data_IF_992935909495
#
_entry.id   IF_992935909495
#
_cell.length_a   1.000
_cell.length_b   1.000
_cell.length_c   1.000
_cell.angle_alpha   90.00
_cell.angle_beta   90.00
_cell.angle_gamma   90.00
#
_symmetry.space_group_name_H-M   'P 1'
#
loop_
_entity.id
_entity.type
_entity.pdbx_description
1 polymer ?
#
# COMPACT_ATOMS: atom_id res chain seq x y z
N UNK A 1 25.84 -9.57 -1.40
CA UNK A 1 24.58 -8.99 -1.69
C UNK A 1 24.74 -7.42 -1.98
N UNK A 2 24.55 -6.86 -2.96
CA UNK A 2 24.40 -5.37 -3.55
C UNK A 2 23.08 -4.80 -2.98
N UNK A 3 22.53 -3.76 -2.25
CA UNK A 3 21.18 -3.50 -2.06
C UNK A 3 21.67 -1.74 -2.89
N UNK A 4 20.52 -1.71 -3.61
CA UNK A 4 20.05 -0.17 -4.67
C UNK A 4 19.28 0.12 -4.03
N UNK A 5 19.26 1.67 -3.88
CA UNK A 5 18.49 2.91 -3.73
C UNK A 5 18.55 3.99 -4.40
N UNK A 6 19.68 3.85 -5.36
CA UNK A 6 18.86 5.27 -6.61
C UNK A 6 17.70 5.50 -6.64
N UNK A 7 17.73 6.88 -7.25
CA UNK A 7 16.60 7.33 -7.79
C UNK A 7 15.72 6.08 -8.67
N UNK A 8 14.26 6.74 -8.73
CA UNK A 8 13.16 5.95 -9.19
C UNK A 8 13.34 5.79 -10.85
N UNK A 9 14.45 5.53 -11.31
CA UNK A 9 14.44 5.45 -13.02
C UNK A 9 15.01 3.95 -13.25
N UNK A 10 14.04 3.30 -14.06
CA UNK A 10 14.05 2.14 -14.87
C UNK A 10 15.58 2.17 -15.18
N UNK A 11 15.85 2.73 -16.42
CA UNK A 11 17.17 3.03 -17.13
C UNK A 11 18.37 2.46 -16.29
N UNK A 12 18.46 3.72 -15.51
CA UNK A 12 19.49 3.44 -14.33
C UNK A 12 19.15 2.29 -13.44
N UNK A 13 18.64 2.01 -13.04
CA UNK A 13 18.48 0.62 -12.41
C UNK A 13 19.11 -0.47 -13.07
N UNK A 14 18.91 -0.47 -14.37
CA UNK A 14 18.93 -1.19 -15.35
C UNK A 14 20.79 -1.40 -15.53
N UNK A 15 21.31 -0.13 -15.71
CA UNK A 15 22.97 0.10 -15.36
C UNK A 15 23.19 -0.34 -14.31
N UNK A 16 22.90 -0.12 -13.15
CA UNK A 16 23.42 -0.36 -11.57
C UNK A 16 22.99 -1.93 -12.09
N UNK A 17 22.89 -2.92 -12.15
CA UNK A 17 22.39 -4.32 -12.56
C UNK A 17 23.80 -4.61 -13.19
N UNK A 18 24.09 -3.94 -15.06
CA UNK A 18 24.76 -3.90 -15.28
C UNK A 18 25.96 -3.92 -15.00
N UNK A 19 26.59 -2.50 -14.25
CA UNK A 19 27.62 -2.15 -13.25
C UNK A 19 28.26 -3.47 -12.05
N UNK A 20 27.01 -3.75 -11.28
CA UNK A 20 27.37 -4.98 -10.26
C UNK A 20 27.68 -5.85 -11.47
N UNK A 21 27.02 -6.23 -12.27
CA UNK A 21 27.60 -7.64 -12.97
C UNK A 21 29.03 -7.64 -13.28
N UNK A 22 29.18 -6.75 -13.89
CA UNK A 22 31.02 -6.38 -14.44
C UNK A 22 31.98 -6.23 -12.86
N UNK A 23 31.71 -5.76 -11.95
CA UNK A 23 32.59 -5.35 -11.24
C UNK A 23 32.78 -6.18 -9.99
N UNK A 24 31.50 -7.09 -9.43
CA UNK A 24 31.03 -7.77 -8.46
C UNK A 24 31.32 -9.29 -8.86
N UNK A 25 31.65 -10.01 -7.42
CA UNK A 25 31.68 -11.63 -7.74
C UNK A 25 30.48 -11.95 -8.60
N UNK A 26 30.69 -13.29 -9.14
CA UNK A 26 29.46 -13.57 -10.06
C UNK A 26 28.05 -14.61 -9.02
N UNK A 27 28.46 -14.65 -7.96
CA UNK A 27 27.40 -14.92 -6.70
C UNK A 27 26.61 -14.18 -6.35
N UNK A 28 26.93 -12.23 -6.67
CA UNK A 28 26.58 -11.10 -6.12
C UNK A 28 25.02 -11.22 -6.47
N UNK A 29 24.25 -11.18 -5.46
CA UNK A 29 22.58 -11.17 -5.83
C UNK A 29 22.72 -9.32 -5.64
N UNK A 30 21.48 -9.06 -7.03
CA UNK A 30 21.75 -7.32 -6.64
C UNK A 30 19.94 -7.48 -6.32
N UNK A 31 20.42 -6.83 -5.01
CA UNK A 31 18.44 -6.41 -4.57
C UNK A 31 18.11 -4.85 -4.35
N UNK A 32 17.25 -4.69 -5.21
CA UNK A 32 16.69 -3.41 -5.41
C UNK A 32 15.25 -2.64 -4.35
N UNK A 33 15.86 -1.67 -4.05
CA UNK A 33 14.62 -1.20 -3.00
C UNK A 33 13.54 0.02 -4.00
N UNK A 34 12.93 -0.34 -5.00
CA UNK A 34 12.59 0.22 -5.90
C UNK A 34 10.90 -0.15 -5.12
N UNK A 35 10.20 1.08 -5.16
CA UNK A 35 8.85 0.91 -4.79
C UNK A 35 7.78 0.77 -5.54
N UNK A 36 8.12 1.39 -6.57
CA UNK A 36 7.05 0.93 -7.96
C UNK A 36 7.34 0.20 -9.47
N UNK A 37 8.60 0.36 -9.73
CA UNK A 37 8.77 -0.92 -10.79
C UNK A 37 9.36 -1.53 -10.54
N UNK A 38 8.55 -2.93 -11.70
CA UNK A 38 8.83 -4.47 -11.68
C UNK A 38 9.94 -4.47 -11.98
N UNK A 39 10.02 -5.69 -10.58
CA UNK A 39 11.72 -6.24 -10.91
C UNK A 39 11.96 -6.88 -12.08
N UNK A 40 10.76 -7.83 -12.37
CA UNK A 40 11.02 -8.34 -13.63
C UNK A 40 11.49 -7.51 -15.18
N UNK A 41 11.17 -6.05 -15.14
CA UNK A 41 11.66 -5.48 -16.13
C UNK A 41 13.26 -4.66 -15.38
N UNK A 42 13.42 -4.44 -14.38
CA UNK A 42 14.80 -4.23 -13.72
C UNK A 42 15.51 -5.50 -14.37
N UNK A 43 15.38 -6.82 -14.34
CA UNK A 43 16.18 -7.72 -14.55
C UNK A 43 16.46 -7.92 -16.10
N UNK A 44 15.71 -7.37 -17.09
CA UNK A 44 15.18 -7.74 -18.47
C UNK A 44 16.48 -7.74 -19.10
N UNK A 45 17.58 -6.84 -18.79
CA UNK A 45 18.89 -6.59 -19.56
C UNK A 45 19.91 -7.59 -18.76
N UNK A 46 19.48 -8.17 -17.32
CA UNK A 46 20.46 -8.90 -16.86
C UNK A 46 21.14 -9.71 -17.28
N UNK A 47 22.66 -10.39 -16.99
CA UNK A 47 23.12 -11.09 -17.42
C UNK A 47 22.69 -12.50 -16.84
N UNK A 48 22.58 -12.41 -15.47
CA UNK A 48 22.68 -13.39 -14.23
C UNK A 48 20.63 -12.88 -13.79
N UNK A 49 19.96 -12.91 -14.42
CA UNK A 49 18.10 -12.20 -13.91
C UNK A 49 18.14 -13.25 -12.59
N UNK A 50 18.29 -14.24 -12.45
CA UNK A 50 17.91 -15.24 -11.10
C UNK A 50 18.68 -14.75 -9.82
N UNK A 51 19.72 -13.72 -9.98
CA UNK A 51 20.16 -13.11 -9.02
C UNK A 51 19.73 -11.89 -8.75
N UNK A 52 18.91 -11.28 -9.73
CA UNK A 52 17.90 -9.84 -9.04
C UNK A 52 16.62 -10.12 -8.58
N UNK A 53 16.22 -9.76 -7.53
CA UNK A 53 15.19 -9.78 -6.45
C UNK A 53 14.95 -7.91 -5.65
N UNK A 54 13.57 -8.07 -5.60
CA UNK A 54 13.32 -6.69 -4.89
C UNK A 54 13.89 -6.63 -3.63
N UNK A 55 14.35 -5.57 -2.65
CA UNK A 55 14.28 -5.42 -1.06
C UNK A 55 13.56 -4.49 -0.71
N UNK A 56 12.19 -4.19 -0.44
CA UNK A 56 11.48 -3.33 -0.76
C UNK A 56 11.67 -2.80 0.98
N UNK A 57 11.91 -1.64 1.31
CA UNK A 57 12.27 -1.31 3.04
C UNK A 57 10.89 -0.21 2.53
N UNK A 58 10.36 0.48 4.05
CA UNK A 58 9.20 0.98 4.53
C UNK A 58 9.89 2.42 5.34
N UNK A 59 9.60 3.51 4.97
CA UNK A 59 10.31 4.70 5.72
C UNK A 59 9.29 4.79 6.71
N UNK A 60 10.19 5.16 8.17
CA UNK A 60 11.39 5.28 8.49
C UNK A 60 12.27 3.98 8.54
N UNK A 61 13.15 3.70 7.55
CA UNK A 61 13.84 2.10 7.29
C UNK A 61 14.64 1.55 8.73
N UNK A 62 14.74 2.51 9.48
CA UNK A 62 15.53 2.50 11.07
C UNK A 62 14.74 1.73 12.00
N UNK A 63 13.29 2.09 11.67
CA UNK A 63 12.01 2.10 12.55
C UNK A 63 10.43 1.18 11.85
N UNK A 64 10.47 1.31 10.67
CA UNK A 64 9.71 0.55 10.18
C UNK A 64 10.37 -1.15 10.43
N UNK A 65 9.41 -2.07 10.49
CA UNK A 65 9.71 -3.66 10.65
C UNK A 65 9.93 -4.44 9.77
N UNK A 66 8.83 -4.22 8.70
CA UNK A 66 8.77 -5.15 7.53
C UNK A 66 9.67 -5.02 6.49
N UNK A 67 10.32 -5.79 5.65
CA UNK A 67 10.87 -6.13 4.47
C UNK A 67 10.32 -6.78 3.18
N UNK A 68 9.39 -6.21 1.94
CA UNK A 68 8.92 -7.12 1.14
C UNK A 68 10.16 -7.48 -0.11
N UNK A 69 10.16 -9.33 0.28
CA UNK A 69 11.09 -9.36 -0.55
C UNK A 69 10.17 -9.58 -1.96
N UNK A 70 10.46 -9.19 -3.41
CA UNK A 70 9.86 -9.24 -4.45
C UNK A 70 10.41 -10.27 -5.78
N UNK A 71 9.67 -10.97 -6.29
CA UNK A 71 10.58 -12.40 -6.66
C UNK A 71 9.71 -12.24 -8.46
N UNK A 72 10.42 -12.00 -9.57
CA UNK A 72 9.99 -12.41 -10.32
C UNK A 72 10.36 -13.18 -10.86
N UNK A 73 10.01 -13.91 -12.35
CA UNK A 73 9.89 -14.96 -12.63
C UNK A 73 11.02 -16.12 -12.92
N UNK A 74 12.05 -15.30 -12.79
CA UNK A 74 13.42 -16.11 -13.02
C UNK A 74 14.42 -15.77 -11.69
N UNK A 75 13.54 -15.44 -10.60
CA UNK A 75 14.87 -15.22 -9.39
C UNK A 75 14.98 -16.59 -9.00
N UNK A 76 16.07 -17.11 -8.30
CA UNK A 76 16.48 -18.22 -7.96
C UNK A 76 16.26 -18.33 -6.57
N UNK A 77 15.89 -19.85 -5.75
CA UNK A 77 15.81 -20.17 -4.83
C UNK A 77 16.76 -19.57 -3.70
N UNK A 78 17.79 -19.82 -4.08
CA UNK A 78 18.68 -19.86 -3.50
C UNK A 78 19.13 -17.82 -3.21
N UNK A 79 18.56 -17.01 -4.20
CA UNK A 79 18.36 -15.49 -4.49
C UNK A 79 17.54 -15.40 -3.07
N UNK A 80 15.95 -16.15 -3.30
CA UNK A 80 15.07 -16.12 -2.39
C UNK A 80 15.61 -16.22 -1.09
N UNK A 81 16.52 -17.14 -0.69
CA UNK A 81 16.67 -17.90 0.86
C UNK A 81 17.62 -16.51 1.70
N UNK A 82 18.41 -16.58 0.74
CA UNK A 82 19.82 -15.36 0.76
C UNK A 82 19.52 -13.90 1.17
N UNK A 83 18.44 -13.33 0.33
CA UNK A 83 17.68 -12.14 0.90
C UNK A 83 16.87 -12.12 1.95
N UNK A 84 16.14 -13.07 2.60
CA UNK A 84 15.34 -13.62 3.49
C UNK A 84 16.18 -13.14 4.65
N UNK A 85 17.29 -14.11 4.47
CA UNK A 85 18.11 -14.62 5.58
C UNK A 85 19.03 -12.82 6.15
N UNK A 86 19.30 -12.08 4.74
CA UNK A 86 20.05 -11.00 5.32
C UNK A 86 18.82 -10.01 5.90
N UNK A 87 17.38 -10.01 5.68
CA UNK A 87 16.32 -8.90 6.24
C UNK A 87 15.90 -9.10 7.49
N UNK A 88 16.74 -11.22 7.77
CA UNK A 88 15.96 -11.34 9.47
C UNK A 88 17.71 -10.81 9.89
N UNK A 89 18.54 -10.72 9.26
CA UNK A 89 19.71 -9.87 9.80
C UNK A 89 20.11 -9.00 10.00
N UNK A 90 19.47 -7.91 9.55
CA UNK A 90 19.37 -6.56 9.76
C UNK A 90 17.68 -6.21 10.36
N UNK A 91 17.18 -7.00 11.87
CA UNK A 91 16.32 -6.98 12.28
C UNK A 91 14.90 -7.07 11.98
N UNK A 92 15.18 -7.24 10.24
CA UNK A 92 13.27 -6.97 9.94
C UNK A 92 12.36 -8.26 9.79
N UNK A 93 11.22 -8.09 9.84
CA UNK A 93 10.03 -9.36 9.30
C UNK A 93 9.94 -9.51 7.50
N UNK A 94 10.51 -10.47 6.91
CA UNK A 94 10.40 -10.59 5.43
C UNK A 94 9.39 -11.08 5.41
N UNK A 95 8.60 -10.38 4.30
CA UNK A 95 7.18 -11.63 3.47
C UNK A 95 8.39 -11.78 2.24
N UNK A 96 7.51 -12.32 1.62
CA UNK A 96 7.92 -13.16 -0.28
C UNK A 96 6.46 -13.02 -0.70
N UNK A 97 6.58 -11.81 -2.23
CA UNK A 97 5.91 -11.38 -2.38
C UNK A 97 6.32 -11.75 -4.29
N UNK A 98 5.20 -11.95 -5.07
CA UNK A 98 5.75 -11.90 -6.30
C UNK A 98 5.84 -10.32 -6.41
N UNK A 99 6.16 -10.61 -7.94
CA UNK A 99 6.43 -8.84 -8.86
C UNK A 99 4.79 -8.73 -9.64
N UNK A 100 4.56 -7.17 -9.10
CA UNK A 100 3.54 -6.99 -9.77
C UNK A 100 3.24 -5.23 -9.28
N UNK A 101 2.78 -4.55 -9.65
CA UNK A 101 2.06 -2.82 -9.45
C UNK A 101 1.89 -3.14 -8.11
N UNK A 102 2.98 -2.00 -7.09
CA UNK A 102 2.54 -2.09 -5.77
C UNK A 102 2.74 -2.70 -5.10
N UNK A 103 3.34 -3.96 -5.16
CA UNK A 103 3.89 -5.24 -4.38
C UNK A 103 2.04 -5.89 -3.57
N UNK A 104 2.44 -6.18 -2.63
CA UNK A 104 1.24 -6.31 -1.59
C UNK A 104 0.97 -4.74 -0.91
N UNK A 105 1.81 -4.26 -0.05
CA UNK A 105 1.03 -3.44 0.85
C UNK A 105 0.89 -2.12 -0.10
N UNK A 106 1.70 -1.48 -0.51
CA UNK A 106 1.35 -0.23 -1.75
C UNK A 106 -0.39 -1.11 -2.42
N UNK A 107 0.26 -1.87 -2.40
CA UNK A 107 -1.56 -1.90 -3.70
C UNK A 107 -2.79 -1.94 -2.51
N UNK A 108 -2.90 -2.64 -1.39
CA UNK A 108 -3.62 -2.97 -0.46
C UNK A 108 -4.03 -1.46 0.45
N UNK A 109 -2.90 -0.37 0.60
CA UNK A 109 -2.84 0.24 1.06
C UNK A 109 -4.07 1.80 -0.04
N UNK A 110 -3.44 1.70 -1.45
CA UNK A 110 -3.63 2.25 -1.82
C UNK A 110 -5.77 2.67 -2.06
N UNK A 111 -6.55 1.43 -2.49
CA UNK A 111 -7.80 1.68 -2.04
C UNK A 111 -8.28 2.36 -0.88
N UNK A 112 -7.79 1.95 0.33
CA UNK A 112 -7.79 2.30 1.23
C UNK A 112 -7.75 3.96 1.48
N UNK A 113 -6.94 4.62 1.13
CA UNK A 113 -6.23 6.11 1.23
C UNK A 113 -7.27 7.01 -0.31
N UNK A 114 -7.66 6.03 -1.52
CA UNK A 114 -8.64 6.48 -2.19
C UNK A 114 -9.94 6.85 -1.89
N UNK A 115 -10.52 5.90 -1.12
CA UNK A 115 -11.94 6.13 -0.47
C UNK A 115 -11.63 7.41 0.42
N UNK A 116 -10.92 7.27 1.43
CA UNK A 116 -10.66 8.28 2.56
C UNK A 116 -10.69 9.86 1.99
N UNK A 117 -9.74 9.79 0.70
CA UNK A 117 -10.10 11.08 -0.02
C UNK A 117 -11.24 11.46 -0.56
N UNK A 118 -11.82 10.21 -1.12
CA UNK A 118 -13.69 10.47 -1.50
C UNK A 118 -14.50 11.18 -0.73
N UNK A 119 -14.13 10.46 0.69
CA UNK A 119 -15.23 10.87 1.75
C UNK A 119 -14.94 12.48 1.98
N UNK A 120 -13.87 12.91 1.89
CA UNK A 120 -13.32 14.18 2.37
C UNK A 120 -13.76 15.46 0.86
N UNK A 121 -13.82 14.64 -0.09
CA UNK A 121 -14.41 15.03 -1.56
C UNK A 121 -16.03 15.29 -0.98
N UNK A 122 -16.49 14.56 -0.41
CA UNK A 122 -18.32 14.07 -0.22
C UNK A 122 -18.19 15.09 0.84
N UNK A 123 -17.46 16.23 1.78
CA UNK A 123 -17.66 16.69 2.33
C UNK A 123 -17.58 16.45 4.06
N UNK A 124 -16.92 15.15 3.99
CA UNK A 124 -16.38 14.75 5.36
C UNK A 124 -15.37 15.72 5.95
N UNK A 125 -15.13 16.04 7.00
CA UNK A 125 -14.17 16.35 7.91
C UNK A 125 -13.32 15.42 7.88
N UNK A 126 -11.81 16.39 7.32
CA UNK A 126 -10.70 15.49 7.60
C UNK A 126 -10.31 14.81 8.54
N UNK A 127 -10.33 15.78 10.34
CA UNK A 127 -10.34 15.21 11.37
C UNK A 127 -11.29 14.11 12.08
N UNK A 128 -12.62 14.14 10.90
CA UNK A 128 -13.47 13.18 11.70
C UNK A 128 -12.88 11.56 11.01
N UNK A 129 -12.59 11.84 9.73
CA UNK A 129 -12.36 10.64 8.94
C UNK A 129 -10.93 10.09 9.67
N UNK A 130 -9.90 11.01 9.94
CA UNK A 130 -8.72 10.57 10.75
C UNK A 130 -8.98 9.73 11.84
N UNK A 131 -9.26 10.63 13.04
CA UNK A 131 -9.94 10.50 14.10
C UNK A 131 -10.77 9.06 14.33
N UNK A 132 -11.82 8.53 13.37
CA UNK A 132 -12.19 7.57 13.72
C UNK A 132 -11.61 6.16 13.60
N UNK A 133 -11.07 6.25 12.51
CA UNK A 133 -9.91 5.56 12.11
C UNK A 133 -8.66 5.45 12.68
N UNK A 134 -8.05 5.91 13.18
CA UNK A 134 -7.46 6.16 14.84
C UNK A 134 -8.01 5.45 15.67
N UNK A 135 -9.03 5.68 15.83
CA UNK A 135 -9.73 4.86 17.05
C UNK A 135 -9.97 3.75 16.70
N UNK A 136 -10.39 3.48 15.71
CA UNK A 136 -10.84 1.76 14.87
C UNK A 136 -9.14 1.24 15.46
N UNK A 137 -8.10 1.49 15.19
CA UNK A 137 -7.00 1.16 15.93
C UNK A 137 -5.45 1.28 14.84
N UNK A 138 -5.77 2.14 13.94
CA UNK A 138 -4.78 2.38 12.69
C UNK A 138 -3.51 3.56 13.40
N UNK A 139 -2.04 3.43 13.46
CA UNK A 139 -1.63 4.36 14.18
C UNK A 139 -1.68 5.60 13.41
N UNK A 140 -2.12 5.85 12.40
CA UNK A 140 -2.18 7.60 11.65
C UNK A 140 -3.56 7.29 11.00
N UNK A 141 -4.52 8.38 10.70
CA UNK A 141 -5.17 8.78 9.96
C UNK A 141 -4.78 8.58 8.77
N UNK A 142 -6.04 8.28 7.96
CA UNK A 142 -5.36 7.79 5.93
C UNK A 142 -5.01 9.50 5.50
N UNK A 143 -5.57 10.14 5.69
CA UNK A 143 -5.50 12.04 5.23
C UNK A 143 -4.24 12.48 6.10
N UNK A 144 -3.71 11.93 6.96
CA UNK A 144 -2.47 12.17 7.49
C UNK A 144 -1.30 11.55 6.81
N UNK A 145 -1.81 9.81 6.52
CA UNK A 145 -0.92 9.34 5.84
C UNK A 145 -0.15 9.80 4.40
N UNK A 146 -0.94 10.50 3.82
CA UNK A 146 -1.11 10.95 2.62
C UNK A 146 -0.04 11.75 2.46
N UNK A 147 -0.11 13.06 3.71
CA UNK A 147 0.29 13.88 4.03
C UNK A 147 2.40 13.56 4.87
N UNK A 148 2.41 12.42 4.83
CA UNK A 148 3.62 11.58 5.57
C UNK A 148 4.00 11.16 3.93
N UNK A 149 3.45 10.43 3.45
CA UNK A 149 3.88 9.66 1.97
C UNK A 149 4.32 10.61 0.89
N UNK A 150 3.48 11.15 0.58
CA UNK A 150 3.49 12.86 -0.39
C UNK A 150 2.19 12.46 -1.08
N UNK A 151 1.63 13.81 -1.49
CA UNK A 151 0.15 13.95 -1.94
C UNK A 151 1.04 13.75 -3.52
N UNK A 152 2.15 14.29 -3.77
CA UNK A 152 2.64 14.31 -5.20
C UNK A 152 3.30 12.59 -5.44
N UNK A 153 3.60 12.07 -4.50
CA UNK A 153 4.08 10.61 -4.62
C UNK A 153 2.74 9.38 -4.66
N UNK A 154 1.70 9.78 -4.03
CA UNK A 154 0.44 9.19 -4.22
C UNK A 154 -0.01 9.46 -5.84
N UNK A 155 0.08 10.79 -6.29
CA UNK A 155 -0.50 11.55 -7.29
C UNK A 155 0.30 10.74 -8.82
N UNK A 156 1.89 10.38 -8.47
CA UNK A 156 2.16 9.90 -9.29
C UNK A 156 2.24 8.24 -9.40
N UNK A 157 2.26 7.18 -8.64
CA UNK A 157 1.93 5.91 -8.05
C UNK A 157 0.16 5.82 -9.17
N UNK A 158 -0.09 6.48 -8.53
CA UNK A 158 -2.05 5.93 -9.01
C UNK A 158 -2.26 5.64 -10.68
N UNK A 159 -1.58 6.71 -11.56
CA UNK A 159 -1.91 6.11 -12.83
C UNK A 159 -1.08 4.43 -12.94
N UNK A 160 -0.07 4.10 -12.29
CA UNK A 160 0.47 2.94 -12.58
C UNK A 160 -0.40 1.70 -12.26
N UNK A 161 -1.03 2.07 -11.21
CA UNK A 161 -1.81 1.23 -10.64
C UNK A 161 -3.42 1.12 -11.22
N UNK A 162 -3.64 1.98 -11.38
CA UNK A 162 -4.59 2.17 -12.83
C UNK A 162 -4.79 1.29 -13.74
N UNK A 163 -3.80 1.77 -14.73
CA UNK A 163 -2.97 0.69 -15.83
C UNK A 163 -3.29 -0.37 -15.96
N UNK A 164 -2.38 -1.09 -14.85
CA UNK A 164 -1.87 -2.43 -14.21
C UNK A 164 -3.01 -2.82 -13.59
N UNK A 165 -4.25 -2.48 -12.95
CA UNK A 165 -4.69 -3.41 -11.93
C UNK A 165 -6.45 -2.98 -11.89
N UNK A 166 -6.64 -1.51 -13.23
CA UNK A 166 -7.92 -1.64 -13.30
C UNK A 166 -8.74 -0.54 -12.75
N UNK A 167 -9.80 0.11 -13.17
CA UNK A 167 -10.58 1.54 -12.55
C UNK A 167 -10.72 1.57 -11.01
N UNK A 168 -10.70 0.30 -10.46
CA UNK A 168 -10.56 -0.29 -9.01
C UNK A 168 -9.64 0.79 -8.33
N UNK A 169 -8.60 1.39 -8.93
CA UNK A 169 -7.35 2.22 -8.46
C UNK A 169 -7.66 3.35 -8.80
N UNK A 170 -8.30 3.97 -9.60
CA UNK A 170 -8.78 5.64 -9.75
C UNK A 170 -8.50 6.10 -8.42
N UNK A 171 -7.86 7.09 -8.68
CA UNK A 171 -7.68 8.41 -7.69
C UNK A 171 -8.74 9.10 -7.99
N UNK A 172 -8.97 10.02 -7.18
CA UNK A 172 -9.79 11.17 -7.03
C UNK A 172 -9.26 12.56 -7.88
N UNK A 173 -9.58 12.97 -8.70
CA UNK A 173 -9.14 14.14 -9.75
C UNK A 173 -8.56 15.07 -8.79
N UNK A 174 -9.26 15.60 -7.48
CA UNK A 174 -8.97 16.48 -6.73
C UNK A 174 -7.46 16.36 -6.43
N UNK A 175 -6.79 15.66 -6.16
CA UNK A 175 -5.00 15.69 -6.39
C UNK A 175 -4.51 16.55 -7.22
N UNK A 176 -4.79 16.62 -8.45
CA UNK A 176 -4.55 17.30 -9.28
C UNK A 176 -4.27 19.06 -8.80
N UNK A 177 -5.59 19.59 -8.24
CA UNK A 177 -5.77 20.54 -7.22
C UNK A 177 -4.59 21.10 -6.33
N UNK A 178 -4.65 20.04 -5.70
CA UNK A 178 -3.53 19.60 -4.50
C UNK A 178 -1.85 20.00 -5.21
N UNK A 179 -1.86 19.33 -5.84
CA UNK A 179 -0.39 19.69 -6.87
C UNK A 179 0.25 21.30 -7.47
N UNK A 180 -0.79 21.46 -8.26
CA UNK A 180 -0.79 22.57 -8.05
C UNK A 180 -0.89 23.45 -7.51
N UNK A 181 -1.04 23.61 -6.15
CA UNK A 181 -1.02 24.70 -5.39
C UNK A 181 -0.12 24.12 -4.14
N UNK A 182 1.28 23.64 -5.14
CA UNK A 182 2.55 23.16 -4.19
C UNK A 182 2.22 22.20 -2.75
N UNK A 183 0.87 21.57 -2.83
CA UNK A 183 1.05 20.73 -1.60
C UNK A 183 1.67 19.26 -1.82
N UNK A 184 2.51 18.98 -1.05
CA UNK A 184 3.28 17.66 -0.99
C UNK A 184 3.51 16.97 0.25
N UNK A 185 2.51 17.71 1.15
CA UNK A 185 2.43 17.18 2.68
C UNK A 185 3.60 17.58 3.84
N UNK A 186 3.75 16.82 4.52
CA UNK A 186 4.93 16.85 5.68
C UNK A 186 6.15 17.14 5.05
N UNK A 187 6.77 17.24 3.78
CA UNK A 187 8.02 17.15 3.24
C UNK A 187 8.32 18.58 3.10
N UNK A 188 7.14 19.54 2.55
CA UNK A 188 7.16 20.56 2.12
C UNK A 188 6.61 21.70 2.67
N UNK A 189 6.17 21.19 4.51
CA UNK A 189 5.31 21.15 4.98
C UNK A 189 3.76 22.28 4.88
N UNK A 190 3.29 21.80 3.58
CA UNK A 190 2.24 22.30 2.93
C UNK A 190 1.26 21.09 2.69
N UNK A 191 0.40 20.29 3.40
CA UNK A 191 -0.39 19.22 3.44
C UNK A 191 -1.67 19.46 3.51
N UNK A 192 -2.50 18.26 3.75
CA UNK A 192 -3.85 18.17 4.57
C UNK A 192 -4.09 19.47 5.91
N UNK A 193 -2.86 18.99 6.43
CA UNK A 193 -2.46 19.60 7.86
C UNK A 193 -1.33 20.57 7.82
N UNK A 194 -1.05 21.56 8.86
CA UNK A 194 -0.20 22.79 8.75
C UNK A 194 0.76 21.87 9.64
N UNK A 195 2.29 21.99 9.32
CA UNK A 195 2.84 21.61 9.53
C UNK A 195 4.16 22.93 10.37
N UNK A 196 5.37 22.58 10.86
CA UNK A 196 6.41 23.79 11.46
C UNK A 196 6.79 23.71 12.66
N UNK A 197 7.86 24.29 12.94
CA UNK A 197 8.21 24.56 14.18
C UNK A 197 7.28 25.15 15.31
N UNK A 198 6.78 26.19 14.38
CA UNK A 198 5.45 27.69 15.19
C UNK A 198 4.37 26.76 15.61
N UNK A 199 4.07 25.87 14.95
CA UNK A 199 2.50 24.78 15.23
C UNK A 199 2.39 23.71 15.84
N UNK A 200 1.89 24.47 16.74
CA UNK A 200 1.60 23.78 18.15
C UNK A 200 0.31 22.53 18.02
N UNK A 201 0.48 21.33 18.27
CA UNK A 201 -0.46 20.36 17.76
C UNK A 201 0.09 19.96 16.06
N UNK A 202 -0.68 19.23 15.39
CA UNK A 202 -0.95 19.19 14.49
C UNK A 202 -2.57 19.67 13.57
N UNK A 203 -2.78 20.64 13.28
CA UNK A 203 -4.12 21.00 13.07
C UNK A 203 -4.54 21.29 11.64
N UNK A 204 -5.46 20.65 11.40
CA UNK A 204 -6.15 21.05 9.70
C UNK A 204 -5.64 21.95 9.39
N UNK A 205 -5.54 22.18 7.77
CA UNK A 205 -5.41 23.40 7.16
C UNK A 205 -6.63 23.86 6.39
N UNK A 206 -7.38 24.36 6.83
CA UNK A 206 -8.80 24.62 6.34
C UNK A 206 -8.89 25.25 5.11
N UNK A 207 -7.52 25.63 4.66
CA UNK A 207 -7.48 26.39 3.58
C UNK A 207 -8.26 25.14 2.38
N UNK A 208 -7.48 24.25 2.56
CA UNK A 208 -8.13 22.96 1.77
C UNK A 208 -8.61 22.24 1.53
N UNK A 209 -10.27 22.96 1.98
CA UNK A 209 -11.35 22.93 2.26
C UNK A 209 -12.03 24.15 0.99
N UNK A 210 -11.33 24.82 0.92
CA UNK A 210 -11.98 26.15 -0.34
C UNK A 210 -11.74 25.91 -1.40
N UNK A 211 -9.66 25.76 -1.26
CA UNK A 211 -9.25 25.22 -2.74
C UNK A 211 -9.67 23.83 -3.64
N UNK A 212 -10.70 22.83 -2.70
CA UNK A 212 -11.73 21.83 -2.90
C UNK A 212 -12.87 21.67 -3.06
N UNK A 213 -13.67 23.26 -2.91
CA UNK A 213 -14.59 23.55 -3.22
C UNK A 213 -15.66 22.91 -2.07
N UNK A 214 -14.88 22.22 -0.99
CA UNK A 214 -16.14 21.69 -0.13
C UNK A 214 -16.27 22.20 1.65
N UNK A 215 -17.86 22.09 1.48
CA UNK A 215 -18.23 22.62 2.74
C UNK A 215 -17.94 21.54 3.53
N UNK A 216 -17.26 21.61 5.13
CA UNK A 216 -16.88 19.84 6.02
C UNK A 216 -18.31 20.18 6.64
N UNK A 217 -18.92 18.72 6.55
CA UNK A 217 -19.64 18.82 7.29
C UNK A 217 -19.83 16.91 7.63
N UNK A 218 -20.22 16.52 9.25
CA UNK A 218 -19.83 15.42 9.57
C UNK A 218 -21.35 14.95 8.99
N UNK A 219 -21.45 13.80 8.54
CA UNK A 219 -22.42 13.06 7.49
C UNK A 219 -22.65 11.57 7.63
N UNK A 220 -21.15 11.02 7.83
CA UNK A 220 -21.20 9.46 8.29
C UNK A 220 -20.74 8.66 9.73
N UNK A 221 -21.61 7.69 10.16
CA UNK A 221 -20.94 7.29 11.17
C UNK A 221 -19.50 7.03 11.54
N UNK A 222 -18.89 6.30 12.56
CA UNK A 222 -18.05 5.98 12.55
C UNK A 222 -17.58 4.58 11.88
N UNK A 223 -18.83 3.83 12.17
CA UNK A 223 -19.09 2.45 11.44
C UNK A 223 -19.00 2.51 9.86
N UNK A 224 -19.66 3.56 9.16
CA UNK A 224 -19.86 3.73 7.79
C UNK A 224 -18.57 4.16 6.84
N UNK A 225 -17.72 4.97 7.85
CA UNK A 225 -16.19 5.68 7.78
C UNK A 225 -15.56 4.06 7.38
N UNK A 226 -15.33 3.25 8.74
CA UNK A 226 -14.66 2.27 8.80
C UNK A 226 -14.84 1.63 7.12
N UNK A 227 -16.17 0.98 6.93
CA UNK A 227 -16.30 0.21 6.28
C UNK A 227 -16.09 0.71 4.62
N UNK A 228 -16.33 2.09 4.49
CA UNK A 228 -15.82 2.54 3.55
C UNK A 228 -14.62 2.50 3.13
N UNK A 229 -13.78 2.67 3.91
CA UNK A 229 -12.07 2.90 4.02
C UNK A 229 -11.99 1.35 4.29
N UNK A 230 -12.28 0.64 5.07
CA UNK A 230 -11.34 -0.74 5.33
C UNK A 230 -11.71 -1.66 4.39
N UNK A 231 -13.29 -2.22 3.79
CA UNK A 231 -13.74 -3.13 3.19
C UNK A 231 -12.95 -3.07 1.81
N UNK A 232 -12.63 -2.13 0.38
CA UNK A 232 -11.43 -2.00 -0.12
C UNK A 232 -9.98 -2.63 0.07
N UNK A 233 -9.93 -1.97 0.88
CA UNK A 233 -8.19 -2.67 2.03
C UNK A 233 -8.28 -4.15 1.50
N UNK A 234 -9.57 -4.56 2.43
CA UNK A 234 -9.75 -6.13 2.42
C UNK A 234 -10.07 -7.24 1.25
N UNK A 235 -10.39 -6.71 0.10
CA UNK A 235 -10.64 -7.21 -0.99
C UNK A 235 -9.79 -7.06 -1.72
N UNK A 236 -8.91 -5.76 -2.06
CA UNK A 236 -7.45 -6.27 -2.19
C UNK A 236 -6.68 -6.77 -1.55
N UNK A 237 -6.74 -7.60 -0.16
CA UNK A 237 -6.16 -8.10 0.13
C UNK A 237 -6.34 -9.79 -0.73
N UNK A 238 -7.76 -10.05 -0.69
CA UNK A 238 -7.98 -11.16 -1.31
C UNK A 238 -7.73 -11.45 -3.11
N UNK A 239 -7.43 -10.23 -3.06
CA UNK A 239 -7.32 -9.99 -4.70
C UNK A 239 -5.71 -10.63 -4.63
N UNK A 240 -4.71 -10.14 -4.53
CA UNK A 240 -3.27 -10.30 -3.96
C UNK A 240 -3.06 -11.94 -3.35
N UNK A 241 -4.35 -12.34 -2.90
CA UNK A 241 -4.14 -13.87 -2.18
C UNK A 241 -4.35 -14.60 -3.66
N UNK A 242 -5.65 -14.53 -4.46
CA UNK A 242 -6.03 -14.94 -5.37
C UNK A 242 -4.96 -15.06 -6.49
N UNK A 243 -4.27 -14.12 -6.98
CA UNK A 243 -3.69 -13.74 -7.87
C UNK A 243 -2.23 -14.34 -7.37
N UNK A 244 -1.81 -14.85 -5.89
CA UNK A 244 -0.68 -15.07 -5.87
C UNK A 244 0.57 -14.16 -5.45
N UNK A 245 0.23 -13.26 -5.45
CA UNK A 245 1.45 -12.20 -5.11
C UNK A 245 1.59 -12.09 -3.81
N UNK A 246 0.66 -12.50 -2.59
CA UNK A 246 1.10 -13.64 -1.72
C UNK A 246 0.87 -15.00 -1.37
N UNK A 247 1.97 -15.70 -0.55
CA UNK A 247 2.24 -17.04 -0.79
C UNK A 247 0.72 -17.83 0.66
N UNK A 248 0.19 -16.66 1.39
CA UNK A 248 -0.63 -17.18 2.14
C UNK A 248 -1.31 -16.08 2.94
N UNK A 249 -2.48 -16.17 3.67
CA UNK A 249 -3.32 -15.74 4.55
C UNK A 249 -1.95 -14.84 5.81
N UNK A 250 -1.24 -15.45 6.32
CA UNK A 250 -0.67 -15.06 7.43
C UNK A 250 0.82 -14.22 6.76
N UNK A 251 1.43 -14.35 5.52
CA UNK A 251 2.38 -13.25 4.69
C UNK A 251 1.25 -11.99 4.48
N UNK A 252 0.09 -12.63 4.42
CA UNK A 252 -0.66 -11.04 4.26
C UNK A 252 -0.80 -9.80 5.32
N UNK A 253 -1.35 -10.94 6.31
CA UNK A 253 -1.99 -10.53 7.33
C UNK A 253 -0.52 -9.65 8.54
N UNK A 254 0.94 -10.57 8.27
CA UNK A 254 2.24 -9.52 8.52
C UNK A 254 2.57 -8.87 7.61
N UNK A 255 2.32 -8.64 6.43
CA UNK A 255 2.65 -7.06 5.41
C UNK A 255 1.65 -6.39 6.00
N UNK A 256 -0.01 -6.49 6.31
CA UNK A 256 -0.48 -5.03 6.39
C UNK A 256 0.03 -4.88 7.82
N UNK A 257 0.37 -5.33 8.98
CA UNK A 257 0.39 -5.13 10.49
C UNK A 257 2.00 -4.07 10.40
N UNK A 258 2.63 -4.71 9.98
CA UNK A 258 3.95 -4.66 9.89
C UNK A 258 4.56 -3.38 8.45
N UNK A 259 3.40 -3.35 7.75
CA UNK A 259 3.93 -2.09 6.51
C UNK A 259 2.97 -1.04 6.78
N UNK A 260 2.00 -1.26 6.82
CA UNK A 260 0.73 -0.13 6.84
C UNK A 260 0.50 0.20 8.35
N UNK A 261 0.41 -0.53 9.49
CA UNK A 261 -0.39 -0.20 10.82
C UNK A 261 -1.24 -0.83 11.02
N UNK A 262 -2.18 -1.61 10.20
CA UNK A 262 -3.28 -2.88 10.58
C UNK A 262 -3.16 -2.94 11.97
N UNK A 263 -4.04 -3.00 12.47
CA UNK A 263 -4.29 -2.72 13.94
C UNK A 263 -3.69 -4.35 13.92
N UNK A 264 -3.10 -4.36 14.85
CA UNK A 264 -2.39 -5.87 15.29
C UNK A 264 -3.50 -6.68 16.10
N UNK A 265 -4.17 -6.34 17.15
CA UNK A 265 -4.80 -6.94 17.60
C UNK A 265 -6.46 -7.41 17.42
N UNK A 266 -6.48 -7.05 15.66
CA UNK A 266 -7.30 -7.40 14.77
C UNK A 266 -6.76 -8.96 14.22
N UNK A 267 -5.21 -8.77 14.16
CA UNK A 267 -4.92 -10.18 13.78
C UNK A 267 -4.32 -10.20 11.75
N UNK A 268 -4.93 -8.92 11.42
CA UNK A 268 -4.32 -8.54 10.43
C UNK A 268 -6.04 -8.65 9.30
N UNK A 269 -5.97 -8.37 8.09
CA UNK A 269 -6.84 -8.26 6.95
C UNK A 269 -7.86 -9.94 6.91
N UNK A 270 -6.66 -10.92 6.85
CA UNK A 270 -7.38 -12.53 7.00
C UNK A 270 -8.23 -12.30 8.10
N UNK A 271 -7.14 -12.34 9.09
CA UNK A 271 -7.75 -12.83 10.63
C UNK A 271 -8.98 -12.25 10.63
N UNK A 272 -8.66 -10.70 10.72
CA UNK A 272 -10.16 -9.51 10.74
C UNK A 272 -11.44 -10.21 9.74
N UNK A 273 -11.12 -10.67 8.56
CA UNK A 273 -12.42 -11.18 7.59
C UNK A 273 -12.84 -12.50 8.17
N UNK A 274 -12.15 -13.63 9.00
CA UNK A 274 -12.41 -14.19 9.56
C UNK A 274 -13.33 -13.88 10.78
N UNK A 275 -12.85 -13.25 11.78
CA UNK A 275 -13.35 -13.16 12.73
C UNK A 275 -14.79 -12.18 12.63
N UNK A 276 -14.86 -11.31 11.42
CA UNK A 276 -16.24 -10.37 11.13
C UNK A 276 -17.37 -11.73 10.51
N UNK A 277 -16.78 -12.57 10.17
CA UNK A 277 -17.39 -13.50 9.26
C UNK A 277 -17.70 -13.08 7.77
N UNK A 278 -17.29 -14.56 6.95
CA UNK A 278 -17.39 -14.11 4.95
C UNK A 278 -18.53 -13.25 4.69
N UNK A 279 -19.53 -14.41 5.12
CA UNK A 279 -20.87 -13.55 4.88
C UNK A 279 -21.06 -12.50 4.84
N UNK A 280 -20.81 -11.59 6.28
CA UNK A 280 -20.73 -10.22 6.53
C UNK A 280 -19.84 -9.00 6.28
N UNK A 281 -18.35 -9.51 5.14
CA UNK A 281 -17.70 -8.85 4.66
C UNK A 281 -18.23 -8.91 3.19
N UNK A 282 -18.97 -9.95 2.60
CA UNK A 282 -19.52 -10.08 1.33
C UNK A 282 -20.56 -9.22 1.24
N UNK A 283 -21.15 -9.37 1.50
CA UNK A 283 -22.58 -8.51 1.79
C UNK A 283 -22.69 -6.97 2.47
N UNK A 284 -21.54 -6.53 2.75
CA UNK A 284 -21.09 -5.12 3.59
C UNK A 284 -20.41 -4.61 1.56
N UNK A 285 -19.81 -5.88 1.07
CA UNK A 285 -18.92 -4.62 -0.32
C UNK A 285 -20.10 -4.86 -1.26
N UNK A 286 -20.96 -5.69 -1.36
CA UNK A 286 -22.07 -6.19 -2.64
C UNK A 286 -23.16 -4.83 -2.35
N UNK A 287 -23.54 -4.32 -0.97
CA UNK A 287 -23.98 -3.10 -0.82
C UNK A 287 -23.00 -1.72 -0.94
N UNK A 288 -22.22 -1.60 -0.67
CA UNK A 288 -21.53 -0.77 -1.27
C UNK A 288 -20.80 -0.17 -2.68
N UNK A 289 -20.96 -1.41 -3.29
CA UNK A 289 -20.61 -1.93 -4.61
C UNK A 289 -22.34 -0.86 -5.72
N UNK A 290 -23.05 -1.67 -5.34
CA UNK A 290 -24.63 -0.87 -5.38
C UNK A 290 -24.63 0.70 -5.39
N UNK A 291 -23.88 1.19 -3.90
CA UNK A 291 -24.25 2.27 -4.02
C UNK A 291 -23.54 2.96 -4.00
N UNK A 292 -21.88 2.54 -4.32
CA UNK A 292 -20.33 3.56 -4.30
C UNK A 292 -19.86 3.19 -5.76
N UNK A 293 -20.34 1.83 -6.35
CA UNK A 293 -19.82 2.09 -7.35
C UNK A 293 -18.88 0.38 -7.37
N UNK A 294 -18.60 -0.04 -8.73
CA UNK A 294 -17.68 -1.72 -9.31
C UNK A 294 -16.16 -1.63 -8.21
N UNK A 295 -15.89 -0.60 -7.87
CA UNK A 295 -14.67 -0.46 -7.02
C UNK A 295 -14.44 -1.41 -5.44
N UNK A 296 -16.04 -1.79 -5.52
CA UNK A 296 -16.06 -2.45 -3.96
C UNK A 296 -17.15 -4.38 -4.39
N UNK A 297 -16.76 -4.29 -6.06
CA UNK A 297 -17.16 -5.57 -6.54
C UNK A 297 -16.52 -6.40 -5.43
N UNK A 298 -16.76 -7.96 -4.72
CA UNK A 298 -16.05 -8.48 -4.13
C UNK A 298 -15.18 -9.60 -5.00
N UNK A 299 -14.01 -9.55 -3.93
CA UNK A 299 -13.54 -10.65 -5.30
C UNK A 299 -13.74 -11.98 -5.30
N UNK A 300 -13.33 -12.31 -6.04
CA UNK A 300 -14.04 -13.77 -6.77
C UNK A 300 -13.46 -15.04 -5.94
N UNK A 301 -12.47 -14.89 -5.02
CA UNK A 301 -11.91 -15.81 -4.01
C UNK A 301 -12.57 -15.63 -2.65
N UNK A 302 -13.43 -14.09 -2.32
CA UNK A 302 -14.69 -14.39 -1.17
C UNK A 302 -15.79 -14.97 -1.28
N UNK A 303 -16.20 -14.63 -2.65
CA UNK A 303 -17.47 -15.34 -3.30
C UNK A 303 -17.43 -17.06 -3.10
N UNK A 304 -16.25 -17.46 -3.65
CA UNK A 304 -15.87 -19.25 -3.49
C UNK A 304 -15.73 -19.27 -2.20
N UNK A 305 -15.05 -18.82 -1.52
CA UNK A 305 -14.95 -19.21 -0.05
C UNK A 305 -16.07 -18.84 0.84
N UNK A 306 -17.25 -18.18 0.44
CA UNK A 306 -18.51 -18.17 1.15
C UNK A 306 -19.06 -19.45 0.84
N UNK A 307 -19.51 -19.97 -0.55
CA UNK A 307 -20.23 -20.82 -1.07
C UNK A 307 -19.63 -22.07 -0.71
N UNK A 308 -17.98 -22.34 -0.46
CA UNK A 308 -17.81 -23.58 -0.01
C UNK A 308 -17.66 -23.64 1.64
N UNK A 309 -17.79 -22.14 2.50
CA UNK A 309 -18.00 -22.63 3.52
C UNK A 309 -16.41 -22.65 4.10
N UNK A 310 -15.69 -22.16 3.68
CA UNK A 310 -14.23 -21.80 3.68
C UNK A 310 -14.09 -20.46 4.77
N UNK A 311 -12.65 -20.83 5.40
CA UNK A 311 -12.26 -19.22 6.50
C UNK A 311 -10.90 -19.47 6.06
N UNK A 312 -10.27 -18.51 5.79
CA UNK A 312 -8.39 -18.03 6.02
C UNK A 312 -7.47 -18.79 6.30
N UNK A 313 -8.23 -19.53 7.46
CA UNK A 313 -7.71 -20.16 8.76
C UNK A 313 -8.66 -21.08 9.05
N UNK A 314 -8.05 -22.38 9.66
CA UNK A 314 -8.78 -22.91 9.73
C UNK A 314 -8.25 -23.50 11.46
#
# INVERSE_FOLDING_TARGET
VVIEAVFEDLNLKQKMVADVEEHADESTIFATNTSSLPITQIAAKAKRPEQVIGLHYFSPVDKMPLAEIITHPGTSDKTIATTVSLAKKQGKTPIVVKDGAGFYVNRILAPYMNEAARLLLAGEPIEHIDKTLVKFGFPVGPITLLDEVGIDVAAKVAPVLVKELGDRFEAPEAFEKLIDDDRKGKKNQKGFYQYGKSVKGKPVDTSVYSLLDIDPNESKSADEIIDICLLPMLNEAAYCLQEEIIRSPRDGDIGAIFGIGFPPFLGGPFRYMDSQGLETIVNKLEKLAAERGERYTPAPLLKQMLENGWNFYQ
#
